data_IF_676472495236
#
_entry.id   IF_676472495236
#
_cell.length_a   1.000
_cell.length_b   1.000
_cell.length_c   1.000
_cell.angle_alpha   90.00
_cell.angle_beta   90.00
_cell.angle_gamma   90.00
#
_symmetry.space_group_name_H-M   'P 1'
#
loop_
_entity.id
_entity.type
_entity.pdbx_description
1 polymer ?
#
# COMPACT_ATOMS: atom_id res chain seq x y z
N UNK A 1 -26.48 6.47 -0.02
CA UNK A 1 -27.37 6.47 -0.98
C UNK A 1 -26.20 5.73 -2.08
N UNK A 2 -25.76 4.54 -2.75
CA UNK A 2 -25.19 4.36 -4.06
C UNK A 2 -25.58 5.23 -5.13
N UNK A 3 -24.89 6.28 -5.68
CA UNK A 3 -25.16 7.24 -6.80
C UNK A 3 -25.21 6.49 -7.99
N UNK A 4 -26.47 6.11 -9.18
CA UNK A 4 -25.83 5.06 -10.49
C UNK A 4 -26.04 6.61 -11.17
N UNK A 5 -25.66 6.10 -11.89
CA UNK A 5 -25.68 7.08 -13.25
C UNK A 5 -26.69 6.69 -14.07
N UNK A 6 -27.13 7.52 -15.50
CA UNK A 6 -28.33 7.25 -16.03
C UNK A 6 -28.52 5.98 -16.98
N UNK A 7 -26.83 5.32 -16.85
CA UNK A 7 -26.93 4.10 -17.96
C UNK A 7 -27.02 2.53 -16.24
N UNK A 8 -27.62 3.04 -15.06
CA UNK A 8 -27.56 1.94 -14.07
C UNK A 8 -26.49 1.71 -13.24
N UNK A 9 -25.08 2.10 -13.82
CA UNK A 9 -23.85 1.74 -13.43
C UNK A 9 -23.86 2.65 -11.98
N UNK A 10 -22.99 1.97 -11.07
CA UNK A 10 -22.44 2.68 -9.31
C UNK A 10 -21.41 3.74 -9.88
N UNK A 11 -22.02 4.68 -9.68
CA UNK A 11 -21.05 6.05 -9.55
C UNK A 11 -19.94 5.99 -8.47
N UNK A 12 -18.75 5.56 -8.53
CA UNK A 12 -17.44 5.71 -7.92
C UNK A 12 -17.40 7.10 -7.13
N UNK A 13 -17.48 7.26 -5.83
CA UNK A 13 -16.72 8.53 -5.03
C UNK A 13 -15.89 9.10 -5.73
N UNK A 14 -15.37 10.38 -5.87
CA UNK A 14 -14.14 11.15 -6.27
C UNK A 14 -12.82 10.18 -6.10
N UNK A 15 -12.92 9.92 -4.78
CA UNK A 15 -11.73 9.69 -4.22
C UNK A 15 -11.40 8.10 -5.22
N UNK A 16 -12.15 7.27 -5.02
CA UNK A 16 -12.01 5.89 -5.77
C UNK A 16 -11.77 6.03 -7.17
N UNK A 17 -12.34 7.14 -8.05
CA UNK A 17 -12.34 7.39 -9.80
C UNK A 17 -10.73 7.76 -9.67
N UNK A 18 -10.90 8.89 -9.03
CA UNK A 18 -9.32 9.49 -9.01
C UNK A 18 -8.04 8.04 -8.55
N UNK A 19 -8.20 7.56 -7.60
CA UNK A 19 -7.29 6.07 -7.91
C UNK A 19 -7.22 5.25 -8.50
N UNK A 20 -8.50 4.46 -9.53
CA UNK A 20 -8.24 3.83 -10.70
C UNK A 20 -8.27 4.63 -11.57
N UNK A 21 -7.99 6.36 -11.84
CA UNK A 21 -7.43 6.90 -12.86
C UNK A 21 -6.41 6.89 -12.86
N UNK A 22 -5.40 7.03 -11.89
CA UNK A 22 -4.17 6.99 -11.62
C UNK A 22 -3.23 5.87 -11.71
N UNK A 23 -3.95 4.49 -11.58
CA UNK A 23 -3.39 3.26 -11.75
C UNK A 23 -3.87 3.21 -13.10
N UNK A 24 -4.43 3.28 -13.71
CA UNK A 24 -4.75 3.38 -14.93
C UNK A 24 -3.87 3.97 -16.21
N UNK A 25 -3.53 4.90 -15.25
CA UNK A 25 -2.36 6.34 -16.44
C UNK A 25 -0.90 5.36 -15.80
N UNK A 26 -0.85 4.10 -15.24
CA UNK A 26 0.08 3.73 -14.83
C UNK A 26 1.18 4.31 -13.62
N UNK A 27 0.67 5.01 -12.97
CA UNK A 27 1.53 5.53 -11.68
C UNK A 27 1.38 4.18 -10.87
N UNK A 28 2.68 4.26 -10.95
CA UNK A 28 3.57 3.09 -10.18
C UNK A 28 4.34 3.63 -8.63
N UNK A 29 3.73 4.45 -8.05
CA UNK A 29 3.80 5.31 -6.49
C UNK A 29 2.74 6.25 -6.13
N UNK A 30 2.08 5.40 -5.15
CA UNK A 30 0.56 6.13 -4.52
C UNK A 30 0.20 6.30 -3.33
N UNK A 31 0.32 7.51 -2.44
CA UNK A 31 -0.18 7.14 -1.32
C UNK A 31 -1.16 7.84 -1.24
N UNK A 32 -2.27 6.32 -0.35
CA UNK A 32 -3.42 6.45 0.07
C UNK A 32 -3.77 7.59 1.63
N UNK A 33 -4.18 8.22 1.73
CA UNK A 33 -4.50 8.47 2.93
C UNK A 33 -5.63 8.77 3.49
N UNK A 34 -6.40 9.80 4.85
CA UNK A 34 -7.30 9.38 5.53
C UNK A 34 -7.74 8.97 6.61
N UNK A 35 -9.03 9.16 6.89
CA UNK A 35 -9.46 8.57 8.05
C UNK A 35 -9.50 7.01 7.81
N UNK A 36 -9.00 6.20 9.29
CA UNK A 36 -9.32 4.60 9.20
C UNK A 36 -10.15 4.51 9.01
N UNK A 37 -10.39 2.27 8.38
CA UNK A 37 -11.41 1.96 8.57
C UNK A 37 -11.79 2.37 7.05
N UNK A 38 -11.01 3.39 5.76
CA UNK A 38 -11.89 3.46 4.45
C UNK A 38 -11.83 2.68 3.79
N UNK A 39 -10.93 1.62 3.59
CA UNK A 39 -10.66 0.52 2.61
C UNK A 39 -9.01 1.07 2.14
N UNK A 40 -8.24 1.99 2.23
CA UNK A 40 -6.73 2.04 1.84
C UNK A 40 -5.69 0.82 1.59
N UNK A 41 -5.82 -0.25 2.65
CA UNK A 41 -5.02 -1.58 2.16
C UNK A 41 -5.64 -2.66 1.85
N UNK A 42 -6.92 -2.13 1.48
CA UNK A 42 -7.48 -3.38 0.58
C UNK A 42 -7.48 -2.72 -1.03
N UNK A 43 -7.66 -1.58 -0.63
CA UNK A 43 -7.62 -0.77 -2.46
C UNK A 43 -6.14 -1.00 -3.02
N UNK A 44 -5.12 -0.75 -1.97
CA UNK A 44 -3.54 -1.38 -2.36
C UNK A 44 -3.34 -2.18 -2.64
N UNK A 45 -3.96 -3.55 -2.01
CA UNK A 45 -3.97 -4.92 -2.44
C UNK A 45 -4.25 -5.42 -3.69
N UNK A 46 -6.00 -4.76 -4.18
CA UNK A 46 -6.38 -5.63 -5.33
C UNK A 46 -6.83 -4.55 -6.31
N UNK A 47 -6.64 -3.13 -6.53
CA UNK A 47 -6.51 -2.27 -7.15
C UNK A 47 -5.94 -1.99 -8.51
N UNK A 48 -6.24 -1.77 -9.90
CA UNK A 48 -5.27 -2.20 -10.75
C UNK A 48 -4.64 -3.50 -11.30
N UNK A 49 -3.42 -3.50 -11.51
CA UNK A 49 -2.57 -4.86 -12.21
C UNK A 49 -1.77 -5.28 -10.77
N UNK A 50 -2.28 -6.37 -9.96
CA UNK A 50 -1.49 -7.19 -9.02
C UNK A 50 -1.30 -8.26 -9.28
N UNK A 51 -1.42 -8.36 -11.22
CA UNK A 51 -1.29 -10.10 -11.26
C UNK A 51 0.16 -10.60 -10.98
N UNK A 52 1.10 -9.98 -10.99
CA UNK A 52 2.77 -10.21 -10.62
C UNK A 52 3.03 -10.20 -8.62
N UNK A 53 1.80 -9.90 -8.49
CA UNK A 53 1.89 -10.49 -6.79
C UNK A 53 1.70 -8.87 -6.03
N UNK A 54 0.71 -9.16 -4.88
CA UNK A 54 0.97 -8.16 -3.83
C UNK A 54 1.42 -8.27 -2.54
N UNK A 55 2.61 -7.40 -2.08
CA UNK A 55 2.78 -7.87 -0.96
C UNK A 55 3.14 -6.71 -0.01
N UNK A 56 2.64 -7.03 1.30
CA UNK A 56 2.00 -6.12 2.28
C UNK A 56 3.17 -5.87 3.17
N UNK A 57 3.60 -5.52 4.39
CA UNK A 57 4.15 -4.94 5.22
C UNK A 57 2.77 -3.75 6.17
N UNK A 58 2.77 -3.97 7.33
CA UNK A 58 2.56 -3.02 8.25
C UNK A 58 3.63 -2.29 8.83
N UNK A 59 3.71 -1.20 8.84
CA UNK A 59 4.87 -0.63 9.67
C UNK A 59 4.40 -0.16 10.70
N UNK A 60 5.62 -0.56 11.85
CA UNK A 60 5.41 -0.25 13.33
C UNK A 60 6.98 0.06 13.91
N UNK A 61 6.82 1.02 14.95
CA UNK A 61 8.16 1.30 15.82
C UNK A 61 9.00 0.60 15.83
N UNK A 62 8.27 -1.09 16.40
CA UNK A 62 9.89 -1.67 16.80
C UNK A 62 9.98 -2.55 15.12
N UNK A 63 9.68 -2.23 14.00
CA UNK A 63 9.94 -2.96 12.61
C UNK A 63 11.60 -2.74 12.65
N UNK A 64 11.72 -3.81 11.91
CA UNK A 64 13.81 -4.26 11.86
C UNK A 64 13.75 -3.76 10.32
N UNK A 65 15.60 -3.80 9.95
CA UNK A 65 15.26 -3.47 7.90
C UNK A 65 14.91 -4.56 7.44
N UNK A 66 14.98 -6.21 8.96
CA UNK A 66 14.81 -7.37 8.09
C UNK A 66 13.50 -7.64 7.49
N UNK A 67 12.43 -6.69 8.52
CA UNK A 67 11.02 -6.94 7.92
C UNK A 67 10.38 -6.49 6.32
N UNK A 68 11.82 -5.70 6.29
CA UNK A 68 11.70 -4.88 4.53
C UNK A 68 12.45 -5.60 3.45
N UNK A 69 13.49 -6.20 3.92
CA UNK A 69 14.52 -7.02 2.88
C UNK A 69 14.31 -8.16 3.16
N UNK A 70 14.21 -8.46 3.85
CA UNK A 70 14.96 -10.16 4.44
C UNK A 70 15.60 -10.19 5.76
N UNK A 71 15.45 -11.71 6.30
CA UNK A 71 16.63 -12.04 7.72
C UNK A 71 16.63 -13.64 7.56
N UNK A 72 17.93 -14.16 8.10
CA UNK A 72 18.53 -15.90 7.96
C UNK A 72 17.31 -15.99 9.13
N UNK A 73 16.24 -17.24 8.97
CA UNK A 73 15.49 -17.67 10.04
C UNK A 73 15.96 -18.74 9.76
N UNK A 74 15.94 -20.00 11.21
CA UNK A 74 16.19 -21.00 11.79
C UNK A 74 15.65 -22.27 10.96
N UNK A 75 15.90 -23.06 10.56
CA UNK A 75 15.45 -24.14 9.89
C UNK A 75 15.30 -25.58 11.02
N UNK A 76 14.39 -26.25 11.22
CA UNK A 76 14.09 -27.27 11.76
C UNK A 76 15.61 -28.29 11.84
N UNK A 77 16.18 -27.95 10.84
CA UNK A 77 18.07 -29.04 10.94
C UNK A 77 18.42 -28.26 12.33
N UNK A 78 18.67 -26.85 12.23
CA UNK A 78 19.58 -26.32 12.92
C UNK A 78 20.59 -25.36 12.32
N UNK A 79 20.34 -25.25 10.73
CA UNK A 79 20.71 -24.39 9.91
C UNK A 79 20.04 -23.03 9.81
N UNK A 80 20.20 -22.50 8.71
CA UNK A 80 19.46 -21.01 9.06
C UNK A 80 19.32 -20.67 6.95
N UNK A 81 18.41 -20.27 6.66
CA UNK A 81 18.05 -19.98 5.46
C UNK A 81 17.52 -17.95 5.05
N UNK A 82 17.63 -18.08 4.11
CA UNK A 82 17.24 -16.45 3.96
C UNK A 82 15.70 -16.31 3.61
N UNK A 83 15.40 -15.55 4.39
CA UNK A 83 13.79 -15.43 4.00
C UNK A 83 13.44 -14.17 3.38
N UNK A 84 13.12 -13.65 2.62
CA UNK A 84 13.27 -12.61 2.05
C UNK A 84 11.63 -11.49 2.26
N UNK A 85 12.35 -10.52 2.75
CA UNK A 85 10.92 -9.34 3.16
C UNK A 85 9.93 -9.00 2.28
N UNK A 86 9.00 -8.03 2.39
CA UNK A 86 8.03 -8.04 1.56
C UNK A 86 8.54 -6.82 0.66
N UNK A 87 9.60 -5.97 0.98
CA UNK A 87 9.97 -5.29 -0.14
C UNK A 87 10.69 -5.95 -1.30
N UNK A 88 11.64 -6.90 -0.85
CA UNK A 88 12.29 -7.59 -1.86
C UNK A 88 11.27 -9.00 -2.71
N UNK A 89 10.41 -9.41 -2.11
CA UNK A 89 9.69 -10.12 -2.55
C UNK A 89 8.83 -9.24 -3.90
N UNK A 90 8.24 -7.99 -3.82
CA UNK A 90 8.02 -7.40 -4.39
C UNK A 90 8.52 -6.76 -5.44
N UNK A 91 9.59 -6.60 -5.26
CA UNK A 91 11.07 -6.77 -6.57
C UNK A 91 10.71 -7.38 -7.32
N UNK A 92 10.86 -8.82 -7.05
CA UNK A 92 10.79 -10.41 -7.66
C UNK A 92 9.43 -10.40 -8.04
N UNK A 93 8.87 -10.10 -7.67
CA UNK A 93 7.32 -10.43 -8.11
C UNK A 93 6.95 -11.58 -8.57
N UNK A 94 6.67 -11.91 -9.84
CA UNK A 94 6.28 -13.41 -10.20
C UNK A 94 6.94 -13.90 -11.28
N UNK A 95 8.72 -13.39 -10.74
CA UNK A 95 9.94 -13.87 -11.24
C UNK A 95 10.21 -13.41 -12.35
N UNK A 96 9.01 -12.57 -12.92
CA UNK A 96 8.94 -12.38 -14.45
C UNK A 96 9.08 -10.48 -14.65
N UNK A 97 8.14 -10.09 -14.20
CA UNK A 97 7.71 -8.64 -13.52
C UNK A 97 7.39 -8.54 -12.42
N UNK A 98 7.90 -7.37 -11.50
CA UNK A 98 7.55 -6.78 -10.53
C UNK A 98 6.44 -6.44 -9.77
N UNK A 99 6.28 -6.96 -8.39
CA UNK A 99 4.74 -7.10 -8.10
C UNK A 99 4.85 -5.38 -7.08
N UNK A 100 3.57 -5.25 -6.69
CA UNK A 100 3.37 -4.53 -5.42
C UNK A 100 3.76 -4.41 -4.12
N UNK A 101 4.48 -3.71 -3.62
CA UNK A 101 4.82 -2.78 -2.14
C UNK A 101 3.40 -2.34 -1.60
N UNK A 102 2.66 -3.10 -0.81
CA UNK A 102 2.03 -2.37 0.18
C UNK A 102 2.63 -1.74 1.39
N UNK A 103 3.11 -0.95 1.65
CA UNK A 103 3.52 -0.38 2.99
C UNK A 103 2.29 0.80 4.00
N UNK A 104 1.75 -0.72 5.32
CA UNK A 104 0.87 -0.02 5.63
C UNK A 104 1.29 0.76 6.32
N UNK A 105 0.30 1.94 6.84
CA UNK A 105 0.62 2.39 7.92
C UNK A 105 1.99 3.17 7.91
N UNK A 106 2.77 3.91 7.28
CA UNK A 106 3.62 4.15 6.66
C UNK A 106 4.37 4.92 7.97
N UNK A 107 3.40 6.14 8.64
CA UNK A 107 3.72 7.40 9.45
C UNK A 107 4.69 6.61 10.63
N UNK A 108 4.33 4.84 11.15
CA UNK A 108 4.81 4.41 12.28
C UNK A 108 5.78 3.85 11.80
N UNK A 109 6.43 3.96 10.89
CA UNK A 109 8.28 3.22 10.51
C UNK A 109 8.96 3.73 11.33
N UNK A 110 9.86 3.31 12.19
CA UNK A 110 11.06 4.38 13.02
C UNK A 110 11.51 4.71 11.72
N UNK A 111 12.59 5.51 12.04
CA UNK A 111 13.69 6.28 11.31
C UNK A 111 14.69 5.41 10.32
N UNK A 112 15.10 4.35 11.24
CA UNK A 112 16.28 2.91 10.23
C UNK A 112 15.55 2.38 9.03
N UNK A 113 14.14 1.93 9.31
CA UNK A 113 13.48 1.55 8.86
C UNK A 113 12.98 2.58 7.47
N UNK A 114 12.73 3.71 7.99
CA UNK A 114 11.94 4.58 6.70
C UNK A 114 12.89 5.17 5.89
N UNK A 115 14.39 5.41 6.18
CA UNK A 115 15.78 4.93 5.68
C UNK A 115 15.67 4.01 4.53
N UNK A 116 15.80 3.29 4.70
CA UNK A 116 15.69 1.76 4.05
C UNK A 116 14.40 1.66 3.10
N UNK A 117 13.34 1.47 3.63
CA UNK A 117 12.28 1.83 2.57
C UNK A 117 12.43 3.28 1.31
N UNK A 118 13.32 4.29 1.88
CA UNK A 118 13.58 5.30 0.79
C UNK A 118 14.37 4.81 -0.42
N UNK A 119 15.35 3.75 0.37
CA UNK A 119 16.42 2.79 -0.39
C UNK A 119 15.37 1.69 -1.91
N UNK A 120 14.80 1.39 -1.03
CA UNK A 120 14.15 0.53 -1.73
C UNK A 120 13.19 0.63 -2.26
N UNK A 121 12.90 2.31 -2.61
CA UNK A 121 11.70 2.75 -3.11
C UNK A 121 12.08 4.03 -4.16
N UNK A 122 13.70 4.27 -4.70
CA UNK A 122 14.15 4.56 -5.54
C UNK A 122 13.92 3.87 -6.59
N UNK A 123 14.28 5.23 -8.20
CA UNK A 123 13.69 4.52 -9.58
C UNK A 123 14.50 3.39 -9.72
N UNK A 124 14.20 2.85 -11.04
CA UNK A 124 14.37 1.41 -11.14
C UNK A 124 16.16 1.67 -11.38
N UNK A 125 16.63 2.09 -12.07
CA UNK A 125 18.28 2.37 -12.25
C UNK A 125 18.97 2.46 -10.74
N UNK A 126 18.49 3.48 -9.81
CA UNK A 126 19.00 3.50 -8.69
C UNK A 126 18.93 2.49 -7.72
N UNK A 127 17.92 1.87 -7.60
CA UNK A 127 17.16 1.42 -6.08
C UNK A 127 18.01 0.08 -6.79
N UNK A 128 19.17 -0.17 -5.25
CA UNK A 128 19.85 -1.36 -5.46
C UNK A 128 19.84 -1.93 -3.95
N UNK A 129 20.25 -3.42 -3.57
CA UNK A 129 20.54 -4.06 -2.68
C UNK A 129 21.38 -5.67 -2.66
N UNK A 130 22.16 -5.37 -2.36
CA UNK A 130 23.18 -7.13 -2.07
C UNK A 130 22.70 -8.00 -0.77
N UNK A 131 22.58 -8.92 -1.54
CA UNK A 131 22.07 -10.20 -0.58
C UNK A 131 23.15 -10.27 0.44
N UNK A 132 23.50 -10.16 1.12
CA UNK A 132 24.39 -10.41 2.48
C UNK A 132 25.38 -12.39 2.44
N UNK A 133 24.43 -12.98 1.87
CA UNK A 133 25.20 -14.39 1.75
C UNK A 133 25.70 -14.83 0.70
N UNK A 134 25.03 -14.06 -0.50
CA UNK A 134 25.83 -14.44 -2.17
C UNK A 134 26.13 -13.18 -2.52
N UNK A 135 26.09 -12.11 -2.34
CA UNK A 135 26.88 -10.64 -2.44
C UNK A 135 25.94 -10.28 -3.78
N UNK A 136 24.47 -10.91 -4.40
CA UNK A 136 24.13 -10.60 -5.69
C UNK A 136 23.50 -9.36 -5.25
N UNK A 137 23.73 -8.88 -6.47
CA UNK A 137 22.84 -7.43 -6.62
C UNK A 137 21.23 -7.83 -7.26
N UNK A 138 20.47 -7.45 -6.49
CA UNK A 138 19.21 -7.23 -6.59
C UNK A 138 18.68 -6.11 -6.85
N UNK A 139 17.59 -5.93 -8.13
CA UNK A 139 17.00 -4.82 -8.33
C UNK A 139 15.40 -5.01 -8.86
N UNK A 140 14.61 -3.73 -8.58
CA UNK A 140 13.43 -3.99 -8.96
C UNK A 140 13.25 -4.27 -10.41
N UNK A 141 12.85 -5.48 -10.38
CA UNK A 141 11.86 -5.80 -12.16
C UNK A 141 10.81 -4.64 -12.50
N UNK A 142 11.15 -4.33 -13.63
CA UNK A 142 10.19 -3.67 -14.55
C UNK A 142 8.48 -4.16 -13.98
N UNK A 143 8.10 -2.75 -13.86
CA UNK A 143 6.45 -2.86 -13.09
C UNK A 143 6.02 -3.26 -11.82
N UNK A 144 7.20 -3.16 -11.24
CA UNK A 144 7.58 -2.70 -9.81
C UNK A 144 6.66 -1.34 -9.19
N UNK A 145 5.35 -1.55 -8.57
CA UNK A 145 4.98 -0.52 -8.17
C UNK A 145 4.76 -0.76 -6.42
N UNK A 146 4.57 0.43 -5.91
CA UNK A 146 4.85 0.64 -4.54
C UNK A 146 3.33 1.57 -4.22
N UNK A 147 2.36 1.27 -2.92
CA UNK A 147 1.60 1.78 -2.50
C UNK A 147 1.66 2.08 -1.22
N UNK A 148 1.39 3.30 -0.26
CA UNK A 148 1.83 3.52 1.09
C UNK A 148 0.72 3.92 1.54
N UNK A 149 -0.05 3.72 2.52
CA UNK A 149 -1.22 3.83 3.03
C UNK A 149 -1.09 4.65 4.32
N UNK A 150 -1.50 5.68 5.39
CA UNK A 150 -1.69 6.29 6.42
C UNK A 150 -2.97 6.71 6.85
N UNK A 151 -3.07 7.44 8.17
CA UNK A 151 -4.19 7.85 8.42
C UNK A 151 -3.70 9.28 8.76
N UNK A 152 -2.55 10.28 8.25
CA UNK A 152 -2.67 11.10 8.98
C UNK A 152 -3.27 11.93 8.04
N UNK A 153 -3.84 13.27 8.31
CA UNK A 153 -4.58 13.85 7.22
C UNK A 153 -4.06 14.93 6.77
N UNK A 154 -2.98 15.51 7.65
CA UNK A 154 -1.34 16.49 6.79
C UNK A 154 -0.41 15.93 5.99
N UNK A 155 -0.29 15.77 4.90
CA UNK A 155 0.98 15.60 4.53
C UNK A 155 2.44 15.58 4.52
N UNK A 156 2.31 17.14 5.41
CA UNK A 156 3.59 17.90 5.72
C UNK A 156 3.97 16.92 6.79
N UNK A 157 3.26 15.93 7.82
CA UNK A 157 3.80 15.08 8.64
C UNK A 157 4.66 13.73 8.52
N UNK A 158 4.77 13.58 7.34
CA UNK A 158 5.62 12.91 6.51
C UNK A 158 6.87 13.59 5.69
N UNK A 159 7.94 12.29 6.21
CA UNK A 159 9.18 13.08 5.98
C UNK A 159 9.49 13.43 4.18
N UNK A 160 10.05 14.58 3.80
CA UNK A 160 9.32 14.83 2.40
C UNK A 160 10.12 14.37 1.74
N UNK A 161 11.39 13.54 2.06
CA UNK A 161 12.13 12.33 0.83
C UNK A 161 10.80 11.21 0.43
N UNK A 162 10.20 11.10 1.22
CA UNK A 162 9.19 10.16 0.97
C UNK A 162 8.13 10.30 0.15
N UNK A 163 7.33 11.86 0.34
CA UNK A 163 6.67 12.11 -0.34
C UNK A 163 6.88 12.84 -2.05
N UNK A 164 8.71 12.91 -2.24
CA UNK A 164 9.57 13.40 -3.56
C UNK A 164 9.14 12.05 -4.09
N UNK A 165 8.77 10.73 -3.86
CA UNK A 165 8.90 9.40 -4.60
C UNK A 165 7.79 9.07 -4.87
N UNK A 166 6.29 9.85 -4.41
CA UNK A 166 5.47 9.45 -4.21
C UNK A 166 4.28 10.75 -4.73
N UNK A 167 4.15 10.98 -6.48
CA UNK A 167 3.81 11.90 -6.88
C UNK A 167 2.67 12.71 -6.60
N UNK A 168 1.73 10.82 -6.48
CA UNK A 168 0.40 10.96 -6.51
C UNK A 168 0.05 11.04 -5.08
N UNK A 169 -1.00 11.20 -4.34
CA UNK A 169 -1.44 10.91 -3.39
C UNK A 169 -3.05 11.30 -3.18
N UNK A 170 -4.19 10.22 -2.93
CA UNK A 170 -5.47 10.32 -2.82
C UNK A 170 -5.74 10.38 -1.59
N UNK A 171 -6.61 11.00 -1.21
CA UNK A 171 -7.27 10.89 -0.08
C UNK A 171 -8.43 9.98 0.32
N UNK A 172 -8.57 8.99 0.87
CA UNK A 172 -9.62 8.05 0.81
C UNK A 172 -10.54 8.53 1.95
N UNK A 173 -11.29 9.11 1.45
CA UNK A 173 -12.35 9.68 2.50
C UNK A 173 -13.96 8.97 2.88
N UNK A 174 -14.45 8.33 1.87
CA UNK A 174 -15.73 7.44 1.50
C UNK A 174 -14.94 6.27 1.08
N UNK A 175 -16.02 4.82 2.22
CA UNK A 175 -15.67 4.02 1.69
C UNK A 175 -16.08 3.04 0.05
N UNK A 176 -15.83 2.55 -0.46
CA UNK A 176 -16.00 2.15 -1.56
C UNK A 176 -17.07 1.42 -1.33
N UNK A 177 -17.65 1.37 -2.75
CA UNK A 177 -19.47 0.98 -2.54
C UNK A 177 -19.90 -0.08 -2.71
N UNK A 178 -18.88 -0.96 -2.92
CA UNK A 178 -18.79 -3.09 -3.07
C UNK A 178 -18.65 -2.97 -1.45
N UNK A 179 -17.75 -2.52 -0.60
CA UNK A 179 -17.43 -2.83 0.53
C UNK A 179 -18.77 -2.37 1.32
N UNK A 180 -19.22 -1.36 1.19
CA UNK A 180 -20.54 -0.99 1.61
C UNK A 180 -21.59 -1.83 1.29
N UNK A 181 -21.78 -2.47 0.27
CA UNK A 181 -22.75 -4.16 -0.13
C UNK A 181 -22.40 -4.97 0.65
N UNK A 182 -21.15 -5.20 1.40
CA UNK A 182 -20.97 -6.55 2.20
C UNK A 182 -21.41 -6.02 3.43
N UNK A 183 -22.16 -4.79 3.97
CA UNK A 183 -22.41 -5.42 5.07
C UNK A 183 -24.00 -5.08 4.98
N UNK A 184 -24.43 -5.36 6.62
CA UNK A 184 -26.39 -5.47 6.84
C UNK A 184 -26.61 -4.11 6.26
N UNK A 185 -27.79 -4.18 5.28
CA UNK A 185 -28.67 -2.60 5.13
C UNK A 185 -29.27 -2.07 6.04
N UNK A 186 -29.14 -2.56 7.28
CA UNK A 186 -29.42 -1.11 8.40
C UNK A 186 -27.86 -0.62 8.83
N UNK A 187 -27.03 -1.16 8.76
CA UNK A 187 -25.61 -0.14 8.70
C UNK A 187 -25.35 0.33 7.87
N UNK A 188 -25.71 0.18 6.57
CA UNK A 188 -25.52 0.74 5.46
C UNK A 188 -25.37 2.71 5.62
N UNK A 189 -26.94 2.46 5.82
CA UNK A 189 -27.42 4.29 6.27
C UNK A 189 -26.56 5.10 7.24
N UNK A 190 -26.06 4.24 8.64
CA UNK A 190 -25.14 4.95 9.58
C UNK A 190 -23.54 4.50 8.98
N UNK A 191 -23.44 4.31 8.36
CA UNK A 191 -21.67 4.31 7.83
C UNK A 191 -21.49 5.30 6.68
N UNK A 192 -22.36 5.28 5.49
CA UNK A 192 -22.36 6.57 5.11
C UNK A 192 -22.38 8.05 5.62
N UNK A 193 -24.09 8.08 6.70
CA UNK A 193 -24.19 9.35 7.26
C UNK A 193 -22.84 9.78 8.44
N UNK A 194 -22.24 8.59 8.55
CA UNK A 194 -21.31 8.84 9.88
C UNK A 194 -19.78 9.34 8.45
N UNK A 195 -20.13 8.59 7.70
CA UNK A 195 -18.96 9.33 6.41
C UNK A 195 -19.16 10.80 6.46
N UNK A 196 -20.23 11.29 6.01
CA UNK A 196 -20.41 12.49 5.95
C UNK A 196 -20.41 13.54 6.68
N UNK A 197 -20.72 13.42 8.12
CA UNK A 197 -20.49 13.94 9.35
C UNK A 197 -19.32 14.23 9.92
N UNK A 198 -18.31 13.21 9.34
CA UNK A 198 -16.88 13.45 9.76
C UNK A 198 -16.53 12.97 10.97
N UNK A 199 -17.50 12.64 11.80
CA UNK A 199 -17.78 11.95 13.15
C UNK A 199 -17.18 10.39 13.41
N UNK A 200 -17.10 9.85 14.11
CA UNK A 200 -17.01 8.45 14.33
C UNK A 200 -17.21 7.16 13.37
N UNK A 201 -16.26 7.15 12.66
CA UNK A 201 -17.07 6.00 11.06
C UNK A 201 -17.02 4.78 11.67
N UNK A 202 -17.43 3.65 11.45
CA UNK A 202 -18.14 2.26 11.15
C UNK A 202 -16.55 2.15 10.41
N UNK A 203 -15.79 0.92 11.37
CA UNK A 203 -15.28 0.00 10.92
C UNK A 203 -15.08 -1.28 10.10
N UNK A 204 -14.92 -0.84 8.46
CA UNK A 204 -15.20 -1.83 7.61
C UNK A 204 -14.33 -2.96 7.51
N UNK A 205 -13.68 -3.19 8.96
CA UNK A 205 -12.78 -4.68 9.08
C UNK A 205 -14.03 -5.54 9.74
#
# INVERSE_FOLDING_TARGET
MTTTDSDGNVVLPECWQTLEDSLNAGIDRIVLFGPPGTGKTFAGLTFGDTSAGAFRMVCTEDMTNGDVTGSFMPNSNGSFSWVAGAALKAWEGDGVRGGRLIADEIDKAGGDVAANLLAMLDGEDSASWEHPETHRIHRPRQGFSAVMTTNIENMEELPPALLDRFPVRVRIDQPHPDALQRISRDLRGIAVSLADAGSRRVSMR
#
